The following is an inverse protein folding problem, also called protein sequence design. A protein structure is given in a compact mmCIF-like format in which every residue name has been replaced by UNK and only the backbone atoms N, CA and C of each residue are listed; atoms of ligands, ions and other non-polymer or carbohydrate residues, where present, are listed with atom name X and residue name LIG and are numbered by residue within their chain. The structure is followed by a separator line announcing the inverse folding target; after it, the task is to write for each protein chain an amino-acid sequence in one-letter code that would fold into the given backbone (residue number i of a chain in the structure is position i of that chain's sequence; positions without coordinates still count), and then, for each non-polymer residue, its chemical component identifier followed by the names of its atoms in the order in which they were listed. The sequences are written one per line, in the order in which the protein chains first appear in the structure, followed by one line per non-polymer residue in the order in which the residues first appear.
data_IF_718399044648
#
_entry.id   IF_718399044648
#
_cell.length_a   1.000
_cell.length_b   1.000
_cell.length_c   1.000
_cell.angle_alpha   90.00
_cell.angle_beta   90.00
_cell.angle_gamma   90.00
#
_symmetry.space_group_name_H-M   'P 1'
#
loop_
_entity.id
_entity.type
_entity.pdbx_description
1 polymer ?
#
# COMPACT_ATOMS: atom_id res chain seq x y z
N UNK A 1 -15.67 -11.78 -7.12
CA UNK A 1 -16.17 -10.55 -7.64
C UNK A 1 -15.06 -9.26 -7.86
N UNK A 2 -15.20 -8.77 -8.84
CA UNK A 2 -14.55 -7.68 -9.24
C UNK A 2 -14.11 -6.84 -8.32
N UNK A 3 -12.93 -6.68 -8.00
CA UNK A 3 -12.59 -5.77 -7.20
C UNK A 3 -12.23 -4.25 -7.51
N UNK A 4 -13.48 -3.63 -7.68
CA UNK A 4 -13.41 -1.98 -7.54
C UNK A 4 -12.23 -1.09 -6.94
N UNK A 5 -11.78 -1.20 -6.02
CA UNK A 5 -10.63 -0.50 -6.08
C UNK A 5 -9.08 -1.56 -5.78
N UNK A 6 -8.05 -0.71 -6.06
CA UNK A 6 -6.94 -0.83 -5.92
C UNK A 6 -6.32 -0.73 -5.06
N UNK A 7 -5.70 -1.83 -3.93
CA UNK A 7 -4.98 -1.74 -2.67
C UNK A 7 -3.30 -1.82 -3.51
N UNK A 8 -2.59 -0.76 -2.92
CA UNK A 8 -0.93 -1.08 -2.75
C UNK A 8 -0.49 -1.30 -1.58
N UNK A 9 -0.03 -2.07 -1.24
CA UNK A 9 0.48 -1.94 0.16
C UNK A 9 1.97 -1.13 -0.08
N UNK A 10 2.05 -0.47 1.11
CA UNK A 10 3.78 0.55 1.37
C UNK A 10 4.42 -0.17 2.50
N UNK A 11 3.51 -0.18 3.20
CA UNK A 11 4.59 -1.17 4.86
C UNK A 11 3.88 -2.03 5.14
N UNK A 12 4.56 -3.31 5.57
CA UNK A 12 3.83 -4.29 6.15
C UNK A 12 4.96 -4.70 7.29
N UNK A 13 4.27 -4.44 8.89
CA UNK A 13 4.89 -5.57 9.42
C UNK A 13 4.46 -6.33 10.20
N UNK A 14 4.44 -7.17 11.12
CA UNK A 14 3.61 -8.00 12.14
C UNK A 14 2.47 -7.92 12.77
N UNK A 15 2.09 -6.96 12.44
CA UNK A 15 1.03 -5.87 13.61
C UNK A 15 0.49 -4.82 12.67
N UNK A 16 0.64 -4.26 11.47
CA UNK A 16 0.19 -3.18 11.10
C UNK A 16 0.74 -3.25 9.32
N UNK A 17 -0.07 -2.95 8.81
CA UNK A 17 0.08 -2.63 7.39
C UNK A 17 -0.55 -1.79 6.83
N UNK A 18 -0.12 -0.81 5.53
CA UNK A 18 -0.39 0.29 5.20
C UNK A 18 -0.48 0.80 3.76
N UNK A 19 -1.81 0.99 3.33
CA UNK A 19 -1.72 0.40 2.13
C UNK A 19 -2.35 2.03 1.38
N UNK A 20 -2.28 2.31 -0.05
CA UNK A 20 -3.09 3.07 -0.70
C UNK A 20 -3.74 2.71 -1.45
N UNK A 21 -4.85 3.31 -1.65
CA UNK A 21 -6.34 3.05 -2.60
C UNK A 21 -6.43 3.85 -3.68
N UNK A 22 -6.96 3.31 -4.81
CA UNK A 22 -7.24 3.84 -6.21
C UNK A 22 -8.41 3.23 -6.64
N UNK A 23 -9.08 4.35 -7.94
CA UNK A 23 -10.07 3.88 -8.68
C UNK A 23 -9.72 4.13 -9.85
N UNK A 24 -9.03 3.05 -10.25
CA UNK A 24 -8.45 3.25 -11.61
C UNK A 24 -7.47 3.74 -11.87
N UNK A 25 -7.19 5.86 -12.43
CA UNK A 25 -5.93 5.71 -11.84
C UNK A 25 -5.87 7.15 -10.66
N UNK A 26 -7.07 7.48 -10.48
CA UNK A 26 -7.19 8.12 -9.23
C UNK A 26 -6.85 7.93 -8.13
N UNK A 27 -6.14 8.76 -7.43
CA UNK A 27 -5.30 8.50 -5.73
C UNK A 27 -6.83 8.48 -4.68
N UNK A 28 -7.37 7.99 -4.30
CA UNK A 28 -8.77 8.23 -3.46
C UNK A 28 -8.02 8.47 -1.68
N UNK A 29 -7.19 7.48 -1.47
CA UNK A 29 -6.58 7.58 0.08
C UNK A 29 -5.71 6.75 0.53
N UNK A 30 -5.68 6.98 1.88
CA UNK A 30 -4.68 6.18 2.24
C UNK A 30 -5.43 5.06 3.61
N UNK A 31 -5.18 4.19 3.98
CA UNK A 31 -5.90 3.50 4.73
C UNK A 31 -4.55 2.46 5.55
N UNK A 32 -4.46 2.71 6.97
CA UNK A 32 -3.50 2.11 8.16
C UNK A 32 -4.58 0.95 8.74
N UNK A 33 -3.83 -0.04 9.16
CA UNK A 33 -4.57 -1.06 9.23
C UNK A 33 -3.58 -1.37 10.74
N UNK A 34 -4.09 -2.04 12.05
CA UNK A 34 -3.70 -2.35 13.15
C UNK A 34 -4.10 -3.40 13.83
N UNK A 35 -3.49 -4.69 13.85
CA UNK A 35 -3.90 -5.76 13.99
C UNK A 35 -3.61 -6.16 15.39
N UNK A 36 -4.41 -6.08 16.28
CA UNK A 36 -4.65 -6.64 17.54
C UNK A 36 -4.65 -8.34 17.83
N UNK A 37 -5.00 -8.96 18.85
CA UNK A 37 -4.82 -10.37 19.34
C UNK A 37 -6.18 -11.18 18.41
N UNK A 38 -7.54 -10.37 18.94
CA UNK A 38 -8.37 -10.24 18.41
C UNK A 38 -9.97 -9.24 17.76
N UNK A 39 -8.79 -8.36 18.13
CA UNK A 39 -9.57 -6.51 16.93
C UNK A 39 -8.85 -6.61 15.88
N UNK A 40 -9.13 -5.70 15.21
CA UNK A 40 -8.80 -4.67 14.29
C UNK A 40 -9.02 -3.54 13.85
N UNK A 41 -7.73 -2.35 13.91
CA UNK A 41 -8.35 -0.84 13.94
C UNK A 41 -7.52 -0.70 12.55
N UNK A 42 -8.73 0.24 11.82
CA UNK A 42 -8.64 0.53 11.00
C UNK A 42 -8.71 2.13 10.93
N UNK A 43 -7.94 3.23 10.41
CA UNK A 43 -7.93 4.77 10.10
C UNK A 43 -7.84 4.58 8.60
N UNK A 44 -8.98 5.46 8.21
CA UNK A 44 -8.95 5.39 6.42
C UNK A 44 -9.07 6.98 6.05
N UNK A 45 -8.21 7.16 5.61
CA UNK A 45 -7.87 8.74 5.04
C UNK A 45 -8.29 8.92 3.81
N UNK A 46 -9.85 9.49 3.12
CA UNK A 46 -10.05 10.36 1.70
C UNK A 46 -9.02 11.40 1.48
N UNK A 47 -8.80 11.30 0.39
CA UNK A 47 -8.23 12.33 0.14
C UNK A 47 -8.73 12.60 -1.27
N UNK A 48 -10.06 12.53 -1.42
CA UNK A 48 -11.17 13.11 -2.35
C UNK A 48 -12.46 12.49 -2.14
N UNK A 49 -13.48 13.43 -2.00
CA UNK A 49 -14.71 13.16 -2.20
C UNK A 49 -15.37 11.95 -2.57
N UNK A 50 -15.77 11.23 -2.14
CA UNK A 50 -16.56 10.14 -2.27
C UNK A 50 -17.93 9.77 -1.58
N UNK A 51 -18.81 9.28 -2.55
CA UNK A 51 -20.56 8.90 -1.85
C UNK A 51 -20.25 7.96 -1.08
N UNK A 52 -21.49 8.08 -0.07
CA UNK A 52 -21.85 7.03 1.38
C UNK A 52 -21.73 5.80 0.76
N UNK A 53 -22.30 4.88 -0.27
CA UNK A 53 -21.92 4.09 -1.04
C UNK A 53 -21.02 3.68 -1.58
N UNK A 54 -19.82 4.31 -2.04
CA UNK A 54 -18.30 4.20 -2.47
C UNK A 54 -17.45 3.75 -1.00
N UNK A 55 -17.77 4.99 0.36
CA UNK A 55 -17.38 4.68 1.66
C UNK A 55 -17.63 3.59 1.80
N UNK A 56 -18.68 2.91 1.68
CA UNK A 56 -19.73 1.58 2.14
C UNK A 56 -18.79 0.21 1.39
N UNK A 57 -18.59 0.10 0.09
CA UNK A 57 -17.89 -0.28 -1.07
C UNK A 57 -16.77 -0.55 -0.45
N UNK A 58 -15.91 0.38 0.09
CA UNK A 58 -14.56 0.65 -0.18
C UNK A 58 -14.20 -0.79 1.18
N UNK A 59 -14.69 0.15 2.50
CA UNK A 59 -14.62 -0.51 3.96
C UNK A 59 -14.98 -1.75 3.65
N UNK A 60 -16.42 -2.59 3.15
CA UNK A 60 -16.47 -3.61 2.72
C UNK A 60 -15.17 -4.75 2.07
N UNK A 61 -14.36 -4.34 0.80
CA UNK A 61 -13.71 -4.61 0.28
C UNK A 61 -12.62 -4.74 0.96
N UNK A 62 -11.96 -3.54 1.88
CA UNK A 62 -11.11 -3.75 2.98
C UNK A 62 -11.18 -4.60 4.02
N UNK A 63 -12.12 -4.78 4.33
CA UNK A 63 -12.79 -6.46 5.08
C UNK A 63 -12.50 -7.32 4.73
N UNK A 64 -12.94 -7.73 3.40
CA UNK A 64 -12.63 -9.02 2.47
C UNK A 64 -10.99 -9.24 2.17
N UNK A 65 -10.83 -7.93 1.78
CA UNK A 65 -9.50 -8.64 0.55
C UNK A 65 -8.21 -8.27 1.76
N UNK A 66 -8.00 -7.66 2.77
CA UNK A 66 -7.15 -7.39 3.78
C UNK A 66 -6.77 -7.62 5.01
N UNK A 67 -8.00 -7.38 5.52
CA UNK A 67 -8.47 -7.49 6.81
C UNK A 67 -8.85 -9.19 7.10
N UNK A 68 -9.63 -9.83 6.92
CA UNK A 68 -10.34 -11.11 6.69
C UNK A 68 -8.45 -11.94 6.11
N UNK A 69 -8.15 -11.53 5.48
CA UNK A 69 -7.04 -12.33 4.48
C UNK A 69 -5.94 -12.90 5.86
N UNK A 70 -5.65 -11.70 6.85
CA UNK A 70 -4.24 -11.53 8.27
C UNK A 70 -5.54 -12.19 9.34
N UNK A 71 -6.85 -12.20 9.98
CA UNK A 71 -7.55 -12.34 10.72
C UNK A 71 -9.19 -13.35 10.36
N UNK A 72 -8.90 -14.17 9.89
CA UNK A 72 -10.41 -14.53 9.45
C UNK A 72 -11.69 -14.47 10.33
N UNK A 73 -13.29 -14.00 9.54
CA UNK A 73 -14.01 -13.07 10.57
C UNK A 73 -14.42 -14.53 11.90
N UNK A 74 -14.20 -15.70 11.80
CA UNK A 74 -14.65 -16.14 13.01
C UNK A 74 -13.62 -16.36 13.98
N UNK A 75 -12.45 -15.46 13.72
CA UNK A 75 -11.08 -15.85 14.78
C UNK A 75 -11.02 -13.79 15.04
N UNK A 76 -12.31 -12.89 14.55
CA UNK A 76 -12.12 -12.15 15.58
C UNK A 76 -13.47 -11.66 16.13
N UNK A 77 -13.14 -10.83 16.77
CA UNK A 77 -14.26 -10.00 18.09
C UNK A 77 -14.55 -9.09 17.05
N UNK A 78 -13.67 -7.81 16.91
CA UNK A 78 -14.44 -6.52 15.92
C UNK A 78 -13.62 -6.18 15.31
N UNK A 79 -13.87 -5.84 14.60
CA UNK A 79 -13.49 -4.42 13.38
C UNK A 79 -13.79 -3.04 13.23
N UNK A 80 -12.95 -1.86 14.11
CA UNK A 80 -13.27 -0.61 13.89
C UNK A 80 -12.81 0.00 12.35
N UNK A 81 -13.61 0.81 11.64
CA UNK A 81 -12.99 1.63 11.08
C UNK A 81 -13.04 2.91 11.07
N UNK A 82 -12.42 4.24 11.64
CA UNK A 82 -12.57 5.46 11.74
C UNK A 82 -12.11 6.19 10.15
N UNK A 83 -12.87 6.94 9.83
CA UNK A 83 -12.54 7.40 8.57
C UNK A 83 -12.14 9.04 9.02
N UNK A 84 -11.53 9.36 7.80
CA UNK A 84 -11.14 11.46 8.34
C UNK A 84 -11.94 11.64 6.00
N UNK A 85 -11.49 12.80 6.23
CA UNK A 85 -10.90 12.97 4.69
C UNK A 85 -10.14 14.58 5.47
N UNK A 86 -8.98 14.32 4.75
CA UNK A 86 -7.91 15.26 4.43
C UNK A 86 -6.86 15.21 3.22
N UNK A 87 -5.90 16.35 3.15
CA UNK A 87 -4.92 16.08 1.83
C UNK A 87 -3.98 16.36 2.77
N UNK A 88 -3.36 15.40 1.67
CA UNK A 88 -1.51 15.59 1.95
C UNK A 88 -1.12 16.41 1.96
N UNK A 89 -0.34 17.05 2.75
CA UNK A 89 0.63 19.24 2.35
C UNK A 89 1.52 19.01 2.04
N UNK A 90 2.33 17.82 2.58
CA UNK A 90 3.53 17.16 2.66
C UNK A 90 4.59 16.23 3.34
N UNK A 91 5.57 15.48 2.00
CA UNK A 91 5.70 14.14 2.73
C UNK A 91 7.20 14.74 2.90
N UNK A 92 7.43 14.16 4.50
CA UNK A 92 9.26 14.37 4.78
C UNK A 92 9.92 12.90 5.01
N UNK A 93 11.03 12.91 4.69
CA UNK A 93 11.68 11.50 4.49
C UNK A 93 13.03 11.74 4.65
N UNK A 94 13.56 11.01 6.45
CA UNK A 94 14.66 11.13 6.58
C UNK A 94 15.58 10.89 5.88
N UNK A 95 16.21 10.33 4.13
CA UNK A 95 16.70 9.57 3.23
C UNK A 95 17.30 10.96 2.62
N UNK A 96 17.93 11.69 3.56
CA UNK A 96 19.32 12.26 2.66
C UNK A 96 20.18 11.11 2.47
N UNK A 97 20.78 10.57 1.25
CA UNK A 97 21.54 9.75 1.14
C UNK A 97 22.13 9.86 -0.44
N UNK A 98 23.00 9.87 -1.08
CA UNK A 98 22.99 10.10 -2.71
C UNK A 98 22.89 8.59 -3.16
N UNK A 99 21.93 8.56 -3.92
CA UNK A 99 21.79 7.26 -4.21
C UNK A 99 21.64 7.64 -5.82
N UNK A 100 21.46 8.31 -6.63
CA UNK A 100 21.97 8.49 -7.84
C UNK A 100 23.23 8.35 -9.03
N UNK A 101 23.97 7.52 -8.08
CA UNK A 101 25.45 7.07 -9.18
C UNK A 101 25.25 5.54 -8.97
N UNK A 102 24.03 5.15 -9.74
CA UNK A 102 24.21 3.68 -10.49
C UNK A 102 24.35 4.05 -11.69
N UNK A 103 25.73 4.80 -12.38
CA UNK A 103 26.37 4.46 -13.54
C UNK A 103 26.16 3.12 -13.95
N UNK A 104 25.26 2.87 -14.53
CA UNK A 104 25.43 1.59 -16.11
C UNK A 104 26.76 1.72 -16.40
N UNK A 105 27.36 0.91 -15.86
CA UNK A 105 28.90 0.60 -16.62
C UNK A 105 28.88 -0.85 -17.15
N UNK A 106 27.80 -0.35 -18.43
CA UNK A 106 28.11 -1.49 -19.59
C UNK A 106 29.82 -1.97 -20.13
N UNK A 107 29.92 -3.01 -19.05
CA UNK A 107 31.32 -3.73 -19.30
C UNK A 107 31.25 -4.31 -20.68
N UNK A 108 31.13 -3.26 -21.81
CA UNK A 108 31.18 -3.87 -22.78
C UNK A 108 33.07 -4.67 -23.12
N UNK A 109 33.18 -6.13 -22.36
CA UNK A 109 34.25 -6.93 -22.93
C UNK A 109 34.31 -6.98 -24.51
N UNK A 110 34.69 -6.35 -25.66
CA UNK A 110 35.33 -6.77 -26.55
C UNK A 110 36.82 -6.45 -26.49
N UNK A 111 37.59 -7.09 -26.98
CA UNK A 111 38.49 -7.19 -26.91
C UNK A 111 39.30 -8.57 -27.53
N UNK A 112 39.89 -8.79 -28.77
CA UNK A 112 39.65 -9.82 -29.44
C UNK A 112 41.68 -10.19 -29.14
N UNK A 113 42.31 -11.14 -29.40
CA UNK A 113 43.22 -11.74 -29.38
C UNK A 113 43.61 -12.89 -30.01
N UNK A 114 43.74 -13.25 -31.28
CA UNK A 114 44.42 -13.88 -32.03
C UNK A 114 45.92 -14.25 -31.73
N UNK A 115 46.33 -15.13 -30.92
CA UNK A 115 47.77 -15.63 -31.41
C UNK A 115 48.16 -16.66 -31.70
N UNK A 116 48.60 -17.47 -33.06
CA UNK A 116 48.02 -18.88 -33.75
C UNK A 116 50.20 -18.99 -32.68
N UNK A 117 49.99 -20.30 -32.18
CA UNK A 117 50.93 -21.93 -32.97
C UNK A 117 50.80 -22.56 -32.09
#
# INVERSE_FOLDING_TARGET
MESRFKFTRLVRTPSSEIYLFWDGSRRLGQVDVHFAQETVHATVIFETDLSVGEEEDLLAQIDDDIVSSYLPRFEREDFVAHVFRGEEISRYTDCSGPMDDIDDEDEDEDDEDGREE
#
